data_IF_316670267191
#
_entry.id   IF_316670267191
#
_cell.length_a   1.000
_cell.length_b   1.000
_cell.length_c   1.000
_cell.angle_alpha   90.00
_cell.angle_beta   90.00
_cell.angle_gamma   90.00
#
_symmetry.space_group_name_H-M   'P 1'
#
loop_
_entity.id
_entity.type
_entity.pdbx_description
1 polymer ?
#
# COMPACT_ATOMS: atom_id res chain seq x y z
N UNK A 1 2.00 9.52 15.91
CA UNK A 1 1.35 8.31 15.82
C UNK A 1 1.70 8.53 13.63
N UNK A 2 2.36 6.87 13.06
CA UNK A 2 2.27 7.26 11.34
C UNK A 2 1.02 6.54 11.51
N UNK A 3 0.70 6.51 10.44
CA UNK A 3 -0.38 5.86 9.45
C UNK A 3 -0.04 4.99 8.64
N UNK A 4 -0.65 3.82 8.58
CA UNK A 4 0.06 2.73 7.92
C UNK A 4 -0.70 2.57 6.21
N UNK A 5 0.39 2.55 5.48
CA UNK A 5 0.11 2.52 4.13
C UNK A 5 0.24 0.92 3.09
N UNK A 6 -0.63 0.38 2.85
CA UNK A 6 -0.14 -0.88 2.14
C UNK A 6 -0.12 -0.25 0.56
N UNK A 7 0.97 -0.76 -0.33
CA UNK A 7 0.96 -0.97 -1.66
C UNK A 7 1.28 -2.03 -2.01
N UNK A 8 0.91 -2.70 -3.15
CA UNK A 8 1.27 -3.81 -3.69
C UNK A 8 2.00 -4.05 -4.99
N UNK A 9 2.99 -4.17 -5.82
CA UNK A 9 4.09 -3.93 -6.54
C UNK A 9 5.03 -4.86 -7.13
N UNK A 10 5.21 -4.83 -9.01
CA UNK A 10 6.41 -5.31 -8.72
C UNK A 10 7.47 -4.31 -9.52
N UNK A 11 8.67 -4.17 -9.99
CA UNK A 11 9.78 -3.48 -10.44
C UNK A 11 9.15 -2.86 -11.34
N UNK A 12 8.30 -3.01 -12.26
CA UNK A 12 7.78 -2.21 -13.22
C UNK A 12 6.94 -0.57 -12.37
N UNK A 13 6.58 -0.64 -11.21
CA UNK A 13 6.22 0.31 -10.67
C UNK A 13 6.43 1.32 -9.96
N UNK A 14 8.19 1.26 -9.67
CA UNK A 14 9.12 1.59 -8.74
C UNK A 14 9.12 3.36 -9.13
N UNK A 15 8.90 3.62 -10.37
CA UNK A 15 8.59 5.45 -11.10
C UNK A 15 7.54 5.81 -10.26
N UNK A 16 6.45 5.42 -10.70
CA UNK A 16 5.00 5.70 -10.52
C UNK A 16 4.64 5.51 -8.81
N UNK A 17 6.02 4.78 -8.01
CA UNK A 17 5.33 4.96 -6.47
C UNK A 17 5.71 5.89 -5.94
N UNK A 18 7.45 6.59 -6.71
CA UNK A 18 8.02 7.24 -5.68
C UNK A 18 6.84 8.83 -6.40
N UNK A 19 6.34 8.94 -7.03
CA UNK A 19 5.38 9.63 -7.46
C UNK A 19 4.00 9.92 -6.93
N UNK A 20 3.87 8.50 -6.66
CA UNK A 20 2.72 8.63 -5.02
C UNK A 20 3.24 8.69 -4.07
N UNK A 21 4.20 8.30 -3.55
CA UNK A 21 4.49 9.01 -2.10
C UNK A 21 5.25 10.35 -1.73
N UNK A 22 5.45 10.67 -2.93
CA UNK A 22 5.76 12.04 -3.01
C UNK A 22 4.41 12.84 -2.87
N UNK A 23 3.58 12.86 -3.58
CA UNK A 23 1.93 13.87 -3.47
C UNK A 23 1.54 13.11 -2.42
N UNK A 24 1.84 11.87 -1.34
CA UNK A 24 1.29 11.87 -0.22
C UNK A 24 1.69 12.72 0.56
N UNK A 25 3.18 12.74 0.65
CA UNK A 25 3.50 13.62 1.70
C UNK A 25 3.62 14.81 1.53
N UNK A 26 3.60 15.71 0.11
CA UNK A 26 2.86 16.68 -0.12
C UNK A 26 1.54 16.93 0.16
N UNK A 27 0.26 16.51 0.58
CA UNK A 27 -0.81 16.62 0.55
C UNK A 27 -1.10 16.52 1.98
N UNK A 28 0.00 15.66 2.73
CA UNK A 28 -0.19 15.36 4.29
C UNK A 28 0.64 16.11 5.02
N UNK A 29 1.09 17.04 4.88
CA UNK A 29 2.30 17.58 5.21
C UNK A 29 2.68 17.79 6.93
N UNK A 30 1.73 17.52 7.62
CA UNK A 30 1.44 17.43 9.29
C UNK A 30 1.72 16.03 9.84
N UNK A 31 1.69 15.02 8.70
CA UNK A 31 1.88 13.07 9.07
C UNK A 31 2.77 12.45 8.92
N UNK A 32 3.05 11.49 9.41
CA UNK A 32 4.23 10.57 9.03
C UNK A 32 3.36 9.27 8.77
N UNK A 33 4.07 8.82 7.91
CA UNK A 33 3.87 7.27 7.04
C UNK A 33 4.56 6.35 7.51
N UNK A 34 4.20 5.07 7.65
CA UNK A 34 4.62 3.48 8.03
C UNK A 34 4.27 2.92 5.81
N UNK A 35 4.64 2.56 5.11
CA UNK A 35 4.77 2.33 3.82
C UNK A 35 4.82 0.86 3.67
N UNK A 36 4.17 -0.43 3.98
CA UNK A 36 4.35 -1.43 3.75
C UNK A 36 4.15 -1.73 2.03
N UNK A 37 5.67 -2.43 1.36
CA UNK A 37 5.64 -2.61 0.30
C UNK A 37 6.00 -4.36 0.35
N UNK A 38 4.96 -4.71 -0.11
CA UNK A 38 4.05 -6.08 -0.68
C UNK A 38 4.81 -6.21 -1.81
N UNK A 39 6.23 -7.09 -1.84
CA UNK A 39 6.47 -7.53 -3.48
C UNK A 39 6.56 -9.11 -3.43
N UNK A 40 6.76 -9.62 -4.39
CA UNK A 40 7.80 -10.78 -5.02
C UNK A 40 9.26 -10.99 -5.50
N UNK A 41 9.50 -9.68 -6.26
CA UNK A 41 10.20 -9.53 -6.54
C UNK A 41 11.29 -8.16 -6.78
N UNK A 42 11.23 -7.16 -6.01
CA UNK A 42 11.74 -6.19 -5.52
C UNK A 42 12.85 -6.09 -5.33
N UNK A 43 14.37 -5.70 -5.42
CA UNK A 43 15.62 -5.83 -5.30
C UNK A 43 16.09 -5.02 -4.24
N UNK A 44 17.01 -5.29 -3.81
CA UNK A 44 17.82 -4.13 -2.61
C UNK A 44 17.86 -3.02 -3.61
N UNK A 45 18.23 -2.90 -4.78
CA UNK A 45 18.56 -1.58 -5.51
C UNK A 45 17.18 -0.65 -5.46
N UNK A 46 16.16 -1.54 -6.14
CA UNK A 46 14.67 -1.09 -6.02
C UNK A 46 14.25 -0.08 -5.01
N UNK A 47 14.64 -0.69 -3.18
CA UNK A 47 14.35 0.11 -2.14
C UNK A 47 15.37 1.08 -2.02
N UNK A 48 16.74 1.02 -2.43
CA UNK A 48 17.87 2.04 -2.47
C UNK A 48 16.99 3.00 -3.15
N UNK A 49 16.32 2.97 -4.76
CA UNK A 49 15.61 3.77 -5.40
C UNK A 49 15.04 4.95 -4.55
N UNK A 50 13.90 4.25 -4.16
CA UNK A 50 12.75 4.64 -3.09
C UNK A 50 13.19 5.37 -2.58
N UNK A 51 14.38 5.16 -1.40
CA UNK A 51 14.93 5.99 -0.47
C UNK A 51 15.51 7.32 -0.86
N UNK A 52 16.13 7.08 -2.05
CA UNK A 52 16.65 8.28 -2.66
C UNK A 52 16.11 9.50 -3.04
N UNK A 53 14.54 8.52 -3.39
CA UNK A 53 13.79 9.46 -4.79
C UNK A 53 12.48 10.40 -3.76
N UNK A 54 12.66 9.61 -2.19
CA UNK A 54 11.69 9.90 -1.35
C UNK A 54 11.86 10.26 -0.01
N UNK A 55 11.35 11.55 0.24
CA UNK A 55 11.90 12.07 1.93
C UNK A 55 11.75 10.94 2.83
N UNK A 56 12.55 10.28 3.38
CA UNK A 56 12.52 9.65 4.53
C UNK A 56 12.11 10.05 5.86
N UNK A 57 12.20 10.99 5.92
CA UNK A 57 12.35 11.55 7.61
C UNK A 57 10.97 11.88 8.14
N UNK A 58 9.79 11.61 6.94
CA UNK A 58 8.54 11.28 7.66
C UNK A 58 7.43 10.16 7.03
N UNK A 59 8.87 9.26 6.62
CA UNK A 59 8.25 8.00 5.68
C UNK A 59 9.14 6.89 5.79
N UNK A 60 8.97 5.39 6.63
CA UNK A 60 9.13 4.85 6.79
C UNK A 60 8.40 3.54 5.87
N UNK A 61 9.84 3.06 4.86
CA UNK A 61 9.23 1.60 4.40
C UNK A 61 9.42 0.42 5.03
N UNK A 62 8.67 -0.36 4.73
CA UNK A 62 8.71 -1.62 5.10
C UNK A 62 8.77 -2.75 4.20
N UNK A 63 9.95 -3.71 4.38
CA UNK A 63 9.32 -4.50 2.58
C UNK A 63 8.76 -5.80 3.68
N UNK A 64 7.67 -6.39 2.56
CA UNK A 64 6.93 -7.32 2.88
C UNK A 64 6.86 -8.68 1.83
N UNK A 65 7.95 -9.33 1.56
CA UNK A 65 8.42 -9.99 0.47
C UNK A 65 6.95 -11.35 0.80
N UNK A 66 6.35 -11.21 -0.72
CA UNK A 66 5.25 -11.85 -0.81
C UNK A 66 5.77 -13.75 -1.68
N UNK A 67 6.15 -14.22 -1.28
CA UNK A 67 6.64 -15.91 -1.78
C UNK A 67 5.76 -15.53 -2.95
N UNK A 68 6.42 -15.92 -4.49
CA UNK A 68 6.11 -16.29 -5.55
C UNK A 68 5.19 -17.41 -5.91
N UNK A 69 4.95 -18.22 -4.59
CA UNK A 69 4.48 -19.76 -4.65
C UNK A 69 2.71 -19.47 -4.23
N UNK A 70 2.25 -18.00 -3.30
CA UNK A 70 1.15 -17.93 -2.76
C UNK A 70 0.30 -18.17 -3.90
N UNK A 71 0.22 -17.46 -5.20
CA UNK A 71 -0.44 -17.24 -5.96
C UNK A 71 -1.10 -18.78 -6.83
N UNK A 72 0.23 -19.52 -6.69
CA UNK A 72 -0.16 -21.32 -7.38
C UNK A 72 -0.79 -21.78 -7.05
N UNK A 73 -0.52 -22.01 -5.30
CA UNK A 73 -1.82 -22.73 -4.79
C UNK A 73 -2.77 -22.15 -4.06
N UNK A 74 -3.34 -20.65 -4.60
CA UNK A 74 -4.54 -20.12 -4.21
C UNK A 74 -5.48 -20.78 -5.18
N UNK A 75 -6.99 -21.56 -4.49
CA UNK A 75 -7.98 -21.65 -5.40
C UNK A 75 -8.19 -19.96 -5.63
N UNK A 76 -8.41 -20.38 -7.02
CA UNK A 76 -9.30 -19.50 -8.09
C UNK A 76 -10.48 -19.26 -7.79
N UNK A 77 -10.89 -18.82 -6.91
CA UNK A 77 -11.96 -18.41 -6.36
C UNK A 77 -12.61 -17.30 -7.81
N UNK A 78 -13.64 -17.85 -8.60
CA UNK A 78 -14.13 -17.45 -10.08
C UNK A 78 -14.75 -16.02 -9.89
N UNK A 79 -14.90 -15.93 -8.61
CA UNK A 79 -15.60 -14.24 -8.08
C UNK A 79 -13.79 -13.05 -7.58
N UNK A 80 -13.15 -13.51 -7.57
CA UNK A 80 -12.16 -12.06 -6.82
C UNK A 80 -10.76 -12.36 -7.86
N UNK A 81 -10.72 -11.04 -8.65
CA UNK A 81 -9.26 -11.37 -9.41
C UNK A 81 -8.07 -11.31 -8.78
N UNK A 82 -6.77 -11.88 -9.18
CA UNK A 82 -5.60 -12.14 -8.65
C UNK A 82 -5.27 -11.03 -7.55
N UNK A 83 -5.23 -9.72 -8.05
CA UNK A 83 -5.52 -8.79 -7.63
C UNK A 83 -5.39 -8.58 -6.08
N UNK A 84 -7.33 -8.85 -5.98
CA UNK A 84 -7.46 -8.28 -4.64
C UNK A 84 -6.94 -9.37 -4.28
N UNK A 85 -7.18 -10.64 -4.18
CA UNK A 85 -6.75 -11.91 -3.24
C UNK A 85 -5.00 -11.67 -2.43
N UNK A 86 -4.17 -10.91 -3.73
CA UNK A 86 -2.90 -10.62 -3.68
C UNK A 86 -3.19 -9.51 -2.44
N UNK A 87 -3.57 -8.68 -2.65
CA UNK A 87 -4.20 -7.31 -1.10
C UNK A 87 -4.65 -8.00 -0.16
N UNK A 88 -5.37 -8.92 -0.08
CA UNK A 88 -6.10 -9.55 1.37
C UNK A 88 -4.80 -10.47 1.39
N UNK A 89 -4.23 -11.27 0.93
CA UNK A 89 -2.56 -11.37 1.36
C UNK A 89 -1.92 -10.86 1.74
N UNK A 90 -1.21 -9.89 1.81
CA UNK A 90 -0.43 -9.13 1.42
C UNK A 90 -0.73 -8.42 3.01
N UNK A 91 -2.33 -8.32 3.65
CA UNK A 91 -2.77 -7.49 4.93
C UNK A 91 -2.34 -8.31 5.70
N UNK A 92 -2.25 -10.00 5.58
CA UNK A 92 -2.16 -11.12 6.89
C UNK A 92 -0.72 -11.15 7.51
N UNK A 93 0.22 -10.16 6.55
CA UNK A 93 1.52 -10.27 6.01
C UNK A 93 2.13 -8.90 7.31
N UNK A 94 1.10 -8.08 7.61
CA UNK A 94 1.30 -7.38 8.21
C UNK A 94 1.69 -7.48 9.87
N UNK A 95 2.64 -6.64 10.52
CA UNK A 95 2.66 -6.94 12.24
C UNK A 95 1.25 -7.09 12.88
N UNK A 96 1.22 -7.27 13.76
CA UNK A 96 -0.15 -8.01 14.71
C UNK A 96 -0.49 -6.73 15.08
N UNK A 97 0.46 -5.61 15.63
CA UNK A 97 -0.11 -4.26 16.18
C UNK A 97 -0.85 -3.41 15.01
N UNK A 98 -0.60 -4.09 13.71
CA UNK A 98 -1.21 -3.06 12.68
C UNK A 98 -3.26 -3.19 12.56
N UNK A 99 -3.58 -2.18 13.24
CA UNK A 99 -5.16 -2.66 13.45
C UNK A 99 -5.90 -1.81 11.96
N UNK A 100 -5.32 -1.05 11.40
CA UNK A 100 -5.99 -0.12 10.68
C UNK A 100 -4.84 0.08 9.69
N UNK A 101 -5.02 -0.39 8.18
CA UNK A 101 -4.18 0.43 6.79
C UNK A 101 -5.14 0.74 6.05
N UNK A 102 -4.33 1.44 5.10
CA UNK A 102 -4.83 2.56 4.10
C UNK A 102 -4.33 1.65 2.95
N UNK A 103 -5.18 0.99 1.86
CA UNK A 103 -4.54 0.34 0.68
C UNK A 103 -4.77 1.38 -0.56
N UNK A 104 -3.18 2.10 -0.88
CA UNK A 104 -3.17 2.35 -1.82
C UNK A 104 -2.47 1.67 -3.28
N UNK A 105 -2.81 2.05 -4.70
CA UNK A 105 -2.57 1.92 -5.72
C UNK A 105 -1.07 2.50 -5.77
N UNK A 106 -0.08 1.93 -6.40
CA UNK A 106 1.43 2.22 -6.41
C UNK A 106 1.42 3.58 -7.56
N UNK A 107 0.08 3.91 -8.88
CA UNK A 107 0.06 4.90 -9.80
C UNK A 107 -0.74 5.93 -9.59
N UNK A 108 -0.71 5.93 -8.18
CA UNK A 108 -2.11 6.95 -7.86
C UNK A 108 -1.40 8.06 -7.84
N UNK A 109 -1.87 9.71 -7.57
CA UNK A 109 -1.34 10.51 -7.15
C UNK A 109 -2.33 11.42 -5.86
N UNK A 110 -1.51 11.46 -4.69
CA UNK A 110 -2.94 11.94 -3.50
C UNK A 110 -2.27 13.56 -3.96
N UNK A 111 -3.68 14.20 -4.11
CA UNK A 111 -4.04 15.73 -4.44
C UNK A 111 -4.58 16.21 -2.88
N UNK A 112 -5.23 15.59 -2.15
CA UNK A 112 -5.66 15.97 -0.60
C UNK A 112 -5.17 15.26 0.71
N UNK A 113 -5.46 15.73 1.76
CA UNK A 113 -5.16 14.52 2.88
C UNK A 113 -5.80 13.56 2.83
N UNK A 114 -5.52 12.82 3.26
CA UNK A 114 -6.23 11.89 3.79
C UNK A 114 -6.64 11.32 4.73
N UNK A 115 -6.77 12.30 5.82
CA UNK A 115 -6.46 12.36 7.06
C UNK A 115 -8.56 11.43 7.62
N UNK A 116 -9.49 12.17 6.74
CA UNK A 116 -10.65 11.52 7.06
C UNK A 116 -11.00 10.11 6.66
N UNK A 117 -10.50 10.02 5.24
CA UNK A 117 -10.28 8.72 4.96
C UNK A 117 -9.62 7.52 5.82
N UNK A 118 -8.64 7.70 5.86
CA UNK A 118 -7.77 6.87 7.02
C UNK A 118 -8.26 6.60 8.61
N UNK A 119 -9.23 7.96 9.00
CA UNK A 119 -10.09 7.66 10.22
C UNK A 119 -11.64 7.19 9.79
N UNK A 120 -11.90 7.08 9.10
CA UNK A 120 -13.12 6.29 8.56
C UNK A 120 -13.80 5.12 9.51
N UNK A 121 -14.78 5.34 10.33
CA UNK A 121 -15.69 4.27 10.85
C UNK A 121 -16.16 3.31 10.00
N UNK A 122 -15.70 2.13 10.46
CA UNK A 122 -15.70 0.80 9.35
C UNK A 122 -17.11 0.34 10.18
N UNK A 123 -17.87 0.83 11.36
CA UNK A 123 -19.17 0.41 11.98
C UNK A 123 -19.19 -0.79 11.87
N UNK A 124 -18.05 -1.79 12.26
CA UNK A 124 -18.33 -3.61 12.99
C UNK A 124 -17.55 -3.79 11.51
N UNK A 125 -17.43 -3.30 10.34
CA UNK A 125 -17.09 -4.06 9.31
C UNK A 125 -15.49 -4.07 9.22
N UNK A 126 -15.21 -5.47 8.49
CA UNK A 126 -13.30 -5.45 8.66
C UNK A 126 -12.48 -4.27 7.21
N UNK A 127 -14.05 -4.16 6.52
CA UNK A 127 -13.08 -3.31 5.73
C UNK A 127 -13.64 -2.19 4.70
N UNK A 128 -13.19 -1.17 4.06
CA UNK A 128 -14.16 -0.09 3.54
C UNK A 128 -13.20 -0.01 2.19
N UNK A 129 -14.02 0.53 0.97
CA UNK A 129 -13.97 0.57 -0.07
C UNK A 129 -14.21 1.55 -0.74
N UNK A 130 -14.09 2.44 -1.40
CA UNK A 130 -14.02 3.37 -3.01
C UNK A 130 -14.46 2.70 -3.37
N UNK A 131 -16.04 3.16 -3.97
CA UNK A 131 -16.99 2.54 -5.23
C UNK A 131 -16.54 3.45 -6.41
N UNK A 132 -15.64 2.81 -7.55
CA UNK A 132 -16.06 3.49 -8.91
C UNK A 132 -17.37 4.08 -9.45
N UNK A 133 -17.53 5.28 -9.22
CA UNK A 133 -18.47 5.60 -10.63
C UNK A 133 -18.21 6.38 -11.59
N UNK A 134 -18.51 5.80 -12.92
CA UNK A 134 -18.50 6.22 -14.28
C UNK A 134 -19.63 6.77 -14.57
N UNK A 135 -19.56 8.27 -14.30
CA UNK A 135 -20.54 9.23 -14.72
C UNK A 135 -20.43 9.66 -16.19
#
# INVERSE_FOLDING_TARGET
MKMNILVTLNSGYIQPLTVMLNSLLSSNSNRDFRVFVAHSSLTREDFRYLEEHVPMDRCELVNIQVPHTMFADAPVLERLPKETYYRLFAARLLPREVNRVLYLDPDLVVVHSIDQLYRLDFKGNLFAAASHQFG
#
